data_IF_855253174491
#
_entry.id   IF_855253174491
#
_cell.length_a   1.000
_cell.length_b   1.000
_cell.length_c   1.000
_cell.angle_alpha   90.00
_cell.angle_beta   90.00
_cell.angle_gamma   90.00
#
_symmetry.space_group_name_H-M   'P 1'
#
loop_
_entity.id
_entity.type
_entity.pdbx_description
1 polymer ?
#
# COMPACT_ATOMS: atom_id res chain seq x y z
N UNK A 1 4.48 9.77 52.66
CA UNK A 1 3.78 10.16 51.08
C UNK A 1 4.93 9.31 49.98
N UNK A 2 4.84 7.94 49.63
CA UNK A 2 5.62 7.63 49.12
C UNK A 2 5.50 7.48 47.30
N UNK A 3 6.55 7.41 46.65
CA UNK A 3 6.22 7.59 45.14
C UNK A 3 5.37 6.70 44.41
N UNK A 4 5.02 5.90 45.16
CA UNK A 4 3.78 5.25 44.38
C UNK A 4 2.38 5.69 44.95
N UNK A 5 2.38 5.94 46.02
CA UNK A 5 0.91 6.92 46.12
C UNK A 5 0.78 8.04 45.12
N UNK A 6 1.72 8.44 44.36
CA UNK A 6 1.60 9.51 43.27
C UNK A 6 1.13 8.96 42.13
N UNK A 7 1.43 7.53 41.70
CA UNK A 7 0.79 7.18 40.30
C UNK A 7 -0.84 6.39 40.61
N UNK A 8 -1.35 6.46 41.74
CA UNK A 8 -2.66 5.89 41.79
C UNK A 8 -3.79 6.86 41.84
N UNK A 9 -3.18 8.13 41.54
CA UNK A 9 -4.28 9.26 41.32
C UNK A 9 -4.64 10.29 40.03
N UNK A 10 -4.19 9.78 38.99
CA UNK A 10 -4.54 10.14 37.73
C UNK A 10 -4.80 8.93 36.68
N UNK A 11 -5.79 8.57 36.96
CA UNK A 11 -7.12 7.89 35.30
C UNK A 11 -6.97 9.63 34.71
N UNK A 12 -6.60 9.81 33.83
CA UNK A 12 -7.03 10.59 32.60
C UNK A 12 -8.67 10.27 32.36
N UNK A 13 -9.65 10.81 32.54
CA UNK A 13 -10.95 10.74 32.34
C UNK A 13 -11.02 10.57 31.37
N UNK A 14 -10.59 9.49 30.49
CA UNK A 14 -11.17 9.48 29.15
C UNK A 14 -12.87 9.85 28.59
N UNK A 15 -12.35 11.10 28.11
CA UNK A 15 -14.12 11.51 27.82
C UNK A 15 -14.91 10.85 26.93
N UNK A 16 -15.80 10.25 26.90
CA UNK A 16 -16.34 9.67 26.11
C UNK A 16 -16.44 10.47 24.47
N UNK A 17 -16.16 9.86 23.55
CA UNK A 17 -16.18 10.64 22.13
C UNK A 17 -17.68 10.47 21.95
N UNK A 18 -17.42 11.85 21.19
CA UNK A 18 -18.69 12.58 20.84
C UNK A 18 -19.66 11.77 19.88
N UNK A 19 -18.84 10.80 18.86
CA UNK A 19 -18.83 10.46 18.07
C UNK A 19 -18.66 8.61 17.63
N UNK A 20 -19.26 7.43 17.80
CA UNK A 20 -18.45 6.39 17.71
C UNK A 20 -16.80 6.17 17.16
N UNK A 21 -16.30 5.89 17.96
CA UNK A 21 -14.91 5.65 17.20
C UNK A 21 -14.65 5.17 15.99
N UNK A 22 -14.17 5.32 14.64
CA UNK A 22 -13.87 4.19 13.84
C UNK A 22 -12.98 2.72 14.06
N UNK A 23 -13.75 1.84 13.63
CA UNK A 23 -12.53 0.35 14.03
C UNK A 23 -11.30 0.68 13.20
N UNK A 24 -9.93 0.35 13.75
CA UNK A 24 -8.83 0.62 13.03
C UNK A 24 -8.92 -0.51 11.44
N UNK A 25 -8.84 -0.32 10.38
CA UNK A 25 -8.85 -1.59 9.14
C UNK A 25 -7.47 -2.61 9.66
N UNK A 26 -7.13 -3.93 9.71
CA UNK A 26 -6.68 -4.79 9.81
C UNK A 26 -6.75 -5.92 8.52
N UNK A 27 -5.17 -6.15 8.23
CA UNK A 27 -5.21 -7.17 7.39
C UNK A 27 -4.98 -8.56 7.75
N UNK A 28 -5.26 -9.48 7.32
CA UNK A 28 -5.17 -11.24 8.00
C UNK A 28 -3.76 -11.21 7.44
N UNK A 29 -2.94 -12.06 8.65
CA UNK A 29 -1.40 -12.64 8.01
C UNK A 29 -1.55 -14.29 7.63
N UNK A 30 -0.64 -14.83 7.10
CA UNK A 30 -0.90 -16.30 6.78
C UNK A 30 -0.33 -16.77 8.00
N UNK A 31 -1.62 -18.18 8.08
CA UNK A 31 -1.36 -18.94 8.98
C UNK A 31 -1.15 -18.39 10.72
N UNK A 32 -1.90 -16.97 10.76
CA UNK A 32 -2.04 -16.60 12.01
C UNK A 32 -3.48 -16.59 12.28
N UNK A 33 -3.57 -16.66 13.51
CA UNK A 33 -5.33 -16.15 14.38
C UNK A 33 -5.10 -14.62 14.42
N UNK A 34 -4.02 -13.73 14.39
CA UNK A 34 -4.20 -12.72 14.57
C UNK A 34 -3.75 -11.77 13.65
N UNK A 35 -4.60 -10.66 13.37
CA UNK A 35 -4.50 -10.06 12.20
C UNK A 35 -3.49 -8.90 12.27
N UNK A 36 -3.14 -8.05 11.28
CA UNK A 36 -1.99 -7.25 11.13
C UNK A 36 -2.78 -5.49 10.97
N UNK A 37 -2.99 -4.70 12.18
CA UNK A 37 -3.80 -3.23 12.26
C UNK A 37 -2.93 -2.56 11.18
N UNK A 38 -3.78 -1.46 10.64
CA UNK A 38 -3.10 -1.47 9.42
C UNK A 38 -3.04 0.78 10.26
N UNK A 39 -2.17 1.18 9.96
CA UNK A 39 -1.83 2.70 11.01
C UNK A 39 -1.79 3.52 9.81
N UNK A 40 -1.05 3.59 8.79
CA UNK A 40 -0.53 4.41 7.60
C UNK A 40 -0.22 3.89 6.39
N UNK A 41 -0.56 4.10 5.50
CA UNK A 41 -0.29 3.39 4.16
C UNK A 41 0.70 4.70 3.01
N UNK A 42 1.68 4.43 3.45
CA UNK A 42 2.66 4.78 2.14
C UNK A 42 2.95 4.49 0.60
N UNK A 43 3.19 5.05 0.02
CA UNK A 43 3.08 4.59 -1.35
C UNK A 43 4.09 5.70 -2.13
N UNK A 44 4.92 4.54 -3.07
CA UNK A 44 6.54 4.82 -3.89
C UNK A 44 5.49 5.05 -5.19
N UNK A 45 5.65 6.30 -5.71
CA UNK A 45 5.30 6.33 -7.36
C UNK A 45 6.54 6.37 -7.93
N UNK A 46 6.49 6.00 -8.70
CA UNK A 46 7.40 5.72 -10.46
C UNK A 46 9.01 4.98 -10.17
N UNK A 47 8.37 3.45 -9.32
CA UNK A 47 9.39 2.71 -8.89
C UNK A 47 10.01 1.57 -9.77
N UNK A 48 9.32 1.77 -11.24
CA UNK A 48 9.41 0.76 -12.45
C UNK A 48 9.74 1.69 -13.66
N UNK A 49 11.36 1.50 -14.12
CA UNK A 49 11.33 2.32 -15.35
C UNK A 49 10.23 2.40 -16.40
N UNK A 50 9.86 0.97 -17.23
CA UNK A 50 8.93 0.89 -18.03
C UNK A 50 7.47 1.73 -17.60
N UNK A 51 7.06 1.69 -16.48
CA UNK A 51 5.92 2.30 -16.06
C UNK A 51 6.06 4.08 -16.16
N UNK A 52 7.34 4.76 -15.13
CA UNK A 52 7.61 6.17 -15.56
C UNK A 52 7.29 6.78 -16.67
N UNK A 53 8.52 5.53 -18.25
CA UNK A 53 7.87 5.52 -19.28
C UNK A 53 6.76 5.90 -20.09
N UNK A 54 6.07 5.13 -19.46
CA UNK A 54 4.75 4.54 -20.13
C UNK A 54 3.82 5.83 -19.52
N UNK A 55 4.07 6.44 -18.48
CA UNK A 55 3.45 7.78 -17.62
C UNK A 55 3.98 9.30 -18.55
N UNK A 56 4.86 9.00 -19.63
CA UNK A 56 5.81 10.09 -20.06
C UNK A 56 6.71 11.05 -19.37
N UNK A 57 7.21 10.11 -18.18
CA UNK A 57 8.30 10.41 -17.31
C UNK A 57 9.85 10.07 -17.12
N UNK A 58 10.94 10.93 -17.03
CA UNK A 58 12.71 9.91 -17.39
C UNK A 58 12.81 9.38 -15.61
N UNK A 59 13.40 8.37 -15.82
CA UNK A 59 13.58 7.66 -14.17
C UNK A 59 14.57 8.66 -13.53
N UNK A 60 14.19 8.64 -12.46
CA UNK A 60 15.30 10.13 -11.71
C UNK A 60 15.51 8.58 -10.39
N UNK A 61 16.59 8.69 -10.26
CA UNK A 61 17.47 8.16 -8.85
C UNK A 61 17.72 9.16 -7.76
N UNK A 62 17.05 10.39 -7.73
CA UNK A 62 17.69 11.23 -6.69
C UNK A 62 17.08 10.85 -5.63
N UNK A 63 15.79 10.64 -5.46
CA UNK A 63 15.25 10.50 -4.23
C UNK A 63 13.94 9.84 -5.05
N UNK A 64 12.80 8.71 -3.77
CA UNK A 64 11.84 8.12 -4.19
C UNK A 64 10.97 9.37 -3.92
N UNK A 65 9.77 9.34 -4.51
CA UNK A 65 8.75 10.19 -4.77
C UNK A 65 7.71 9.48 -3.68
N UNK A 66 6.84 10.20 -3.16
CA UNK A 66 5.91 9.63 -1.77
C UNK A 66 4.38 10.01 -1.94
N UNK A 67 3.67 9.82 -1.59
CA UNK A 67 2.40 10.19 -1.54
C UNK A 67 1.60 8.79 -0.67
N UNK A 68 0.19 9.26 0.31
CA UNK A 68 -0.01 8.17 1.29
C UNK A 68 -2.08 8.30 0.24
N UNK A 69 -2.29 6.93 1.07
CA UNK A 69 -3.58 7.03 1.02
C UNK A 69 -4.38 6.47 3.01
N UNK A 70 -5.35 6.86 2.94
CA UNK A 70 -5.65 6.71 4.51
C UNK A 70 -5.73 4.70 4.61
N UNK A 71 -5.49 4.99 6.17
CA UNK A 71 -5.73 3.78 6.45
C UNK A 71 -7.67 2.88 6.33
N UNK A 72 -7.92 3.95 6.55
CA UNK A 72 -9.13 3.66 6.00
C UNK A 72 -9.72 3.44 4.47
N UNK A 73 -8.96 3.54 3.57
CA UNK A 73 -9.11 3.29 2.31
C UNK A 73 -9.13 1.55 1.97
N UNK A 74 -8.09 1.58 3.31
CA UNK A 74 -7.90 -0.17 3.19
C UNK A 74 -9.25 -1.17 2.53
N UNK A 75 -9.25 -2.04 2.20
CA UNK A 75 -9.83 -3.11 1.31
C UNK A 75 -9.65 -4.87 1.42
N UNK A 76 -9.93 -5.60 1.44
CA UNK A 76 -9.54 -7.20 1.78
C UNK A 76 -9.45 -8.02 -0.22
N UNK A 77 -8.77 -8.20 -0.42
CA UNK A 77 -8.71 -9.22 -1.48
C UNK A 77 -10.31 -10.32 -1.27
N UNK A 78 -10.84 -10.33 -2.68
CA UNK A 78 -11.98 -11.20 -3.01
C UNK A 78 -13.27 -10.25 -2.67
N UNK A 79 -13.16 -8.89 -2.03
CA UNK A 79 -14.04 -7.88 -2.23
C UNK A 79 -14.72 -7.49 -3.45
N UNK A 80 -16.06 -6.80 -3.49
CA UNK A 80 -16.69 -6.07 -4.54
C UNK A 80 -17.03 -4.78 -4.30
N UNK A 81 -16.13 -3.92 -4.79
CA UNK A 81 -16.01 -2.66 -4.56
C UNK A 81 -16.96 -1.65 -5.94
N UNK A 82 -18.00 -0.87 -5.56
CA UNK A 82 -18.31 0.02 -6.36
C UNK A 82 -17.32 1.01 -7.08
N UNK A 83 -17.99 1.42 -8.30
CA UNK A 83 -17.25 2.29 -9.26
C UNK A 83 -17.19 3.61 -8.77
N UNK A 84 -15.88 4.16 -8.26
CA UNK A 84 -15.90 5.15 -7.05
C UNK A 84 -16.65 6.84 -7.74
N UNK A 85 -17.28 7.53 -6.88
CA UNK A 85 -18.09 8.89 -7.85
C UNK A 85 -16.53 9.58 -7.92
N UNK A 86 -16.94 10.41 -9.13
CA UNK A 86 -15.90 11.82 -9.44
C UNK A 86 -15.08 11.38 -10.80
N UNK A 87 -15.10 9.95 -11.11
CA UNK A 87 -14.31 9.70 -12.18
C UNK A 87 -14.70 9.19 -13.54
N UNK A 88 -13.97 8.70 -14.16
CA UNK A 88 -14.58 8.17 -15.78
C UNK A 88 -13.21 7.67 -15.79
N UNK A 89 -12.35 7.17 -15.08
CA UNK A 89 -11.49 6.56 -15.34
C UNK A 89 -10.90 5.87 -14.14
N UNK A 90 -10.95 4.69 -13.74
CA UNK A 90 -10.62 4.15 -12.71
C UNK A 90 -9.34 2.90 -13.16
N UNK A 91 -8.10 3.02 -12.70
CA UNK A 91 -6.99 2.13 -13.12
C UNK A 91 -7.02 0.95 -11.65
N UNK A 92 -6.52 0.55 -12.12
CA UNK A 92 -5.57 -1.00 -11.29
C UNK A 92 -4.28 -0.50 -11.22
N UNK A 93 -3.61 -0.76 -9.82
CA UNK A 93 -2.16 -0.86 -10.35
C UNK A 93 -1.37 -2.08 -9.21
N UNK A 94 -1.17 -3.10 -10.02
CA UNK A 94 -0.41 -3.96 -8.96
C UNK A 94 1.36 -3.31 -8.01
N UNK A 95 0.74 -3.96 -6.97
CA UNK A 95 2.22 -3.56 -6.16
C UNK A 95 2.32 -4.82 -5.32
N UNK A 96 3.93 -4.68 -4.90
CA UNK A 96 4.12 -5.59 -3.65
C UNK A 96 3.74 -4.41 -2.60
N UNK A 97 3.71 -4.98 -1.73
CA UNK A 97 3.21 -4.44 -0.30
C UNK A 97 4.18 -5.03 1.13
N UNK A 98 5.03 -3.66 1.56
CA UNK A 98 5.84 -4.11 2.75
C UNK A 98 5.02 -3.84 4.44
N UNK A 99 4.90 -4.81 4.83
CA UNK A 99 4.56 -4.66 6.25
C UNK A 99 5.64 -4.04 7.56
N UNK A 100 5.69 -2.68 8.66
CA UNK A 100 6.64 -2.59 9.27
C UNK A 100 6.31 -3.29 10.50
N UNK A 101 6.97 -3.79 11.11
CA UNK A 101 7.03 -4.78 12.48
C UNK A 101 7.85 -4.92 13.41
N UNK A 102 8.76 -3.30 13.04
CA UNK A 102 9.77 -3.07 14.28
C UNK A 102 9.77 -1.43 14.24
N UNK A 103 9.37 -0.77 15.00
CA UNK A 103 9.72 0.66 15.05
C UNK A 103 11.44 1.19 14.14
N UNK A 104 11.68 1.69 13.43
CA UNK A 104 12.92 2.32 12.71
C UNK A 104 12.68 3.79 12.22
N UNK A 105 13.85 4.42 12.63
CA UNK A 105 13.85 5.69 12.71
C UNK A 105 15.48 6.35 12.21
N UNK A 106 15.71 6.88 11.38
CA UNK A 106 16.94 7.51 10.84
C UNK A 106 18.10 6.15 10.52
N UNK A 107 17.12 5.28 9.60
CA UNK A 107 18.03 3.70 9.80
C UNK A 107 18.62 3.66 8.78
N UNK A 108 19.92 2.29 8.97
CA UNK A 108 20.51 1.99 7.57
C UNK A 108 19.81 1.13 6.65
N UNK A 109 20.29 0.58 5.73
CA UNK A 109 19.47 -0.15 5.01
C UNK A 109 19.33 -1.75 5.79
N UNK A 110 20.60 -2.30 6.38
CA UNK A 110 20.30 -3.40 6.84
C UNK A 110 19.12 -3.64 8.33
N UNK A 111 19.10 -2.19 8.96
CA UNK A 111 17.95 -2.24 10.22
C UNK A 111 16.81 -2.06 9.55
N UNK A 112 16.60 -1.68 8.03
CA UNK A 112 15.62 -1.42 7.32
C UNK A 112 15.02 -2.75 7.32
N UNK A 113 15.58 -3.61 6.18
CA UNK A 113 15.41 -4.76 5.69
C UNK A 113 14.57 -5.56 7.42
N UNK A 114 15.66 -5.49 8.30
CA UNK A 114 15.15 -6.35 9.10
C UNK A 114 13.98 -5.71 10.24
N UNK A 115 13.39 -4.40 9.63
CA UNK A 115 12.05 -3.87 10.55
C UNK A 115 10.43 -4.42 9.48
N UNK A 116 11.06 -4.95 8.28
CA UNK A 116 9.77 -6.06 7.55
C UNK A 116 9.36 -6.56 8.19
N UNK A 117 8.29 -7.08 9.01
CA UNK A 117 7.48 -7.91 9.48
C UNK A 117 7.19 -9.22 8.14
N UNK A 118 6.76 -8.43 6.95
CA UNK A 118 6.33 -9.62 5.87
C UNK A 118 5.58 -8.43 4.62
N UNK A 119 5.39 -9.42 3.65
CA UNK A 119 4.54 -9.02 2.39
C UNK A 119 3.77 -9.06 1.97
N UNK A 120 3.04 -8.19 1.21
CA UNK A 120 1.45 -9.08 0.59
C UNK A 120 1.53 -8.28 -0.85
N UNK A 121 0.68 -9.12 -1.93
CA UNK A 121 -0.14 -8.04 -2.78
C UNK A 121 -1.15 -7.30 -2.33
N UNK A 122 -0.83 -5.94 -2.99
CA UNK A 122 -1.27 -5.06 -3.28
C UNK A 122 -2.03 -4.13 -4.19
N UNK A 123 -3.30 -3.94 -4.19
CA UNK A 123 -3.76 -3.17 -6.14
C UNK A 123 -4.04 -1.60 -5.17
N UNK A 124 -3.45 -0.24 -5.72
CA UNK A 124 -3.47 0.64 -5.44
C UNK A 124 -4.30 1.31 -6.72
N UNK A 125 -5.27 1.26 -5.98
CA UNK A 125 -6.63 1.60 -7.00
C UNK A 125 -6.91 3.24 -7.17
N UNK A 126 -6.74 3.69 -8.41
CA UNK A 126 -6.36 5.29 -8.75
C UNK A 126 -7.61 5.55 -9.66
N UNK A 127 -8.23 6.74 -9.41
CA UNK A 127 -8.79 8.03 -10.59
C UNK A 127 -8.08 8.76 -11.17
N UNK A 128 -7.61 7.79 -12.41
CA UNK A 128 -6.77 8.31 -13.16
C UNK A 128 -6.44 9.98 -13.84
N UNK A 129 -7.95 10.11 -13.81
CA UNK A 129 -8.34 11.47 -14.23
C UNK A 129 -8.08 12.49 -13.75
N UNK A 130 -8.29 12.81 -12.11
CA UNK A 130 -7.91 13.11 -10.95
C UNK A 130 -6.14 13.56 -10.76
N UNK A 131 -6.10 12.37 -11.04
CA UNK A 131 -4.18 12.08 -10.83
C UNK A 131 -3.54 13.05 -11.74
N UNK A 132 -3.94 13.14 -13.15
CA UNK A 132 -3.58 13.72 -14.57
C UNK A 132 -3.74 15.15 -14.34
N UNK A 133 -4.74 15.44 -13.62
CA UNK A 133 -5.17 16.82 -13.82
C UNK A 133 -4.26 17.39 -12.51
N UNK A 134 -4.40 16.89 -11.08
CA UNK A 134 -3.91 17.38 -10.43
C UNK A 134 -2.30 17.42 -10.23
N UNK A 135 -1.75 16.23 -11.14
CA UNK A 135 -0.08 16.46 -12.03
C UNK A 135 0.01 17.93 -12.30
N UNK A 136 -0.75 18.21 -13.91
CA UNK A 136 -0.76 18.98 -14.43
C UNK A 136 -0.37 20.02 -13.91
N UNK A 137 -1.38 20.38 -13.10
CA UNK A 137 -1.88 21.92 -12.00
C UNK A 137 -1.03 21.75 -10.61
N UNK A 138 0.51 20.70 -10.78
CA UNK A 138 0.89 20.53 -9.75
C UNK A 138 0.49 20.61 -8.29
N UNK A 139 -0.77 20.14 -8.24
CA UNK A 139 -1.16 19.73 -7.01
C UNK A 139 -1.05 18.76 -6.13
N UNK A 140 -1.45 18.41 -4.94
CA UNK A 140 -1.77 16.85 -4.36
C UNK A 140 -2.33 16.27 -4.75
N UNK A 141 -2.13 14.97 -4.58
CA UNK A 141 -2.62 13.60 -5.91
C UNK A 141 -3.79 12.53 -4.85
N UNK A 142 -4.53 13.11 -4.00
CA UNK A 142 -5.56 12.97 -2.89
C UNK A 142 -6.46 12.42 -3.52
N UNK A 143 -7.45 13.66 -4.35
CA UNK A 143 -8.62 13.45 -5.11
C UNK A 143 -8.53 11.84 -6.01
N UNK A 144 -7.22 11.61 -6.75
CA UNK A 144 -6.87 10.31 -7.26
C UNK A 144 -6.39 9.40 -6.76
N UNK A 145 -5.86 9.62 -5.47
CA UNK A 145 -4.84 8.30 -4.58
C UNK A 145 -5.54 7.64 -3.53
N UNK A 146 -6.25 8.88 -2.99
CA UNK A 146 -7.41 8.46 -1.48
C UNK A 146 -8.60 8.56 -1.72
N UNK A 147 -8.64 7.24 -1.90
CA UNK A 147 -10.59 7.06 -2.40
C UNK A 147 -10.65 6.27 -1.35
N UNK A 148 -12.21 5.88 -0.80
CA UNK A 148 -12.66 4.87 0.22
C UNK A 148 -12.50 3.03 -0.55
N UNK A 149 -11.81 2.39 -0.57
CA UNK A 149 -11.77 0.85 -0.68
C UNK A 149 -10.46 0.85 -1.59
N UNK A 150 -9.58 1.84 -1.75
CA UNK A 150 -8.81 2.02 -2.64
C UNK A 150 -7.30 1.09 -2.79
N UNK A 151 -7.29 1.21 -1.08
CA UNK A 151 -5.80 0.35 -0.77
C UNK A 151 -6.08 -1.04 -0.58
N UNK A 152 -6.41 -2.25 -1.76
CA UNK A 152 -6.73 -3.34 -1.75
C UNK A 152 -5.88 -4.51 -1.38
N UNK A 153 -5.99 -5.17 -0.62
CA UNK A 153 -4.81 -5.93 0.38
C UNK A 153 -5.02 -7.61 0.13
N UNK A 154 -3.92 -8.34 -0.25
CA UNK A 154 -4.03 -9.97 0.23
C UNK A 154 -3.55 -9.98 1.60
N UNK A 155 -3.44 -11.22 1.97
CA UNK A 155 -2.83 -11.74 3.42
C UNK A 155 -1.37 -11.57 3.32
N UNK A 156 -0.94 -10.64 4.49
CA UNK A 156 0.17 -10.98 5.08
C UNK A 156 0.91 -12.19 4.76
N UNK A 157 2.18 -12.59 4.07
CA UNK A 157 3.56 -13.36 4.09
C UNK A 157 4.21 -13.13 4.84
N UNK A 158 4.86 -13.57 5.78
CA UNK A 158 6.29 -13.12 7.34
C UNK A 158 7.12 -13.46 6.38
N UNK A 159 7.80 -12.51 6.30
CA UNK A 159 9.31 -12.32 5.92
C UNK A 159 10.53 -13.10 5.86
N UNK A 160 10.18 -13.91 7.06
CA UNK A 160 10.78 -15.22 7.38
C UNK A 160 10.55 -16.78 6.66
N UNK A 161 9.39 -16.63 5.93
CA UNK A 161 8.85 -17.82 4.95
C UNK A 161 9.35 -17.38 3.71
N UNK A 162 9.68 -16.25 3.17
CA UNK A 162 10.31 -15.87 1.77
C UNK A 162 11.61 -15.65 1.86
N UNK A 163 12.19 -16.32 0.22
CA UNK A 163 13.70 -15.72 -0.08
C UNK A 163 13.62 -14.52 -0.42
N UNK A 164 14.77 -13.81 -0.81
CA UNK A 164 15.52 -12.67 -0.63
C UNK A 164 14.42 -11.92 -1.79
N UNK A 165 13.66 -10.55 -1.75
CA UNK A 165 12.98 -10.30 -2.49
C UNK A 165 13.66 -9.79 -3.92
N UNK A 166 13.07 -10.19 -5.05
CA UNK A 166 14.21 -9.51 -6.21
C UNK A 166 13.90 -10.97 -7.11
N UNK A 167 13.52 -11.43 -7.41
CA UNK A 167 13.59 -12.83 -8.50
C UNK A 167 11.87 -12.71 -8.82
N UNK A 168 11.49 -12.76 -7.85
CA UNK A 168 9.71 -13.32 -7.86
C UNK A 168 9.05 -12.02 -8.99
N UNK A 169 8.14 -12.87 -9.88
CA UNK A 169 7.21 -12.36 -10.90
C UNK A 169 6.13 -11.43 -10.20
N UNK A 170 6.00 -10.31 -10.70
CA UNK A 170 4.69 -10.03 -10.38
C UNK A 170 3.84 -9.68 -11.79
N UNK A 171 2.56 -10.32 -11.58
CA UNK A 171 1.43 -9.71 -11.92
C UNK A 171 -0.11 -9.72 -11.97
N UNK A 172 -0.33 -8.89 -12.93
CA UNK A 172 -2.27 -8.53 -12.96
C UNK A 172 -3.11 -8.77 -14.29
N UNK A 173 -3.71 -9.47 -13.63
CA UNK A 173 -5.03 -10.01 -15.47
C UNK A 173 -6.60 -8.98 -14.79
N UNK A 174 -7.04 -8.80 -16.29
CA UNK A 174 -7.92 -8.07 -16.23
C UNK A 174 -9.19 -8.96 -17.47
N UNK A 175 -10.12 -9.91 -16.23
CA UNK A 175 -11.07 -10.78 -17.09
C UNK A 175 -10.35 -12.11 -17.61
N UNK A 176 -9.06 -12.18 -17.16
CA UNK A 176 -8.00 -13.49 -17.79
C UNK A 176 -7.38 -12.97 -18.61
N UNK A 177 -7.38 -11.54 -19.06
CA UNK A 177 -6.27 -11.16 -19.84
C UNK A 177 -4.68 -10.69 -18.98
N UNK A 178 -3.84 -11.10 -19.13
CA UNK A 178 -2.73 -10.48 -18.56
C UNK A 178 -2.55 -9.12 -19.36
N UNK A 179 -2.72 -7.90 -18.16
CA UNK A 179 -2.34 -6.35 -18.29
C UNK A 179 -1.01 -5.86 -17.72
N UNK A 180 -0.37 -6.59 -16.59
CA UNK A 180 0.84 -6.19 -15.98
C UNK A 180 1.52 -7.10 -15.92
N UNK A 181 2.72 -7.13 -16.14
CA UNK A 181 4.01 -8.63 -15.83
C UNK A 181 5.40 -7.73 -15.99
N UNK A 182 5.82 -8.21 -14.61
CA UNK A 182 7.80 -7.71 -14.82
C UNK A 182 8.55 -8.77 -13.38
N UNK A 183 9.32 -8.27 -13.08
CA UNK A 183 9.90 -8.88 -11.66
C UNK A 183 9.62 -7.81 -11.03
N UNK A 184 10.38 -8.77 -9.24
CA UNK A 184 10.74 -7.31 -8.44
C UNK A 184 11.91 -6.97 -8.45
N UNK A 185 12.94 -7.39 -8.89
CA UNK A 185 14.23 -6.85 -9.60
C UNK A 185 14.32 -6.12 -10.39
N UNK A 186 13.04 -5.56 -10.59
CA UNK A 186 12.60 -4.63 -11.69
C UNK A 186 12.90 -2.76 -11.12
N UNK A 187 12.25 -2.78 -9.41
CA UNK A 187 11.57 -1.92 -8.84
C UNK A 187 13.45 -1.29 -8.75
N UNK A 188 13.38 -0.12 -9.04
CA UNK A 188 13.91 1.42 -9.17
C UNK A 188 14.73 1.19 -8.02
N UNK A 189 14.06 1.83 -6.90
CA UNK A 189 14.29 1.47 -5.38
C UNK A 189 13.72 -0.01 -4.51
N UNK A 190 15.02 -0.64 -4.09
CA UNK A 190 14.97 -1.73 -3.26
C UNK A 190 14.16 -1.23 -2.28
N UNK A 191 13.49 -2.29 -1.86
CA UNK A 191 12.85 -2.88 -0.81
C UNK A 191 13.55 -1.96 0.73
N UNK A 192 14.72 -2.57 1.09
CA UNK A 192 15.44 -2.07 2.09
C UNK A 192 16.15 -0.57 1.88
N UNK A 193 15.95 -0.21 0.53
CA UNK A 193 16.27 1.46 0.39
C UNK A 193 15.39 2.59 0.76
N UNK A 194 13.66 2.21 0.39
CA UNK A 194 12.14 2.60 0.44
C UNK A 194 12.58 2.82 1.93
N UNK A 195 12.30 1.51 2.75
CA UNK A 195 12.46 1.78 4.33
C UNK A 195 13.15 2.52 4.80
N UNK A 196 14.48 2.18 4.39
CA UNK A 196 15.38 3.15 4.92
C UNK A 196 15.32 4.84 4.80
N UNK A 197 15.46 5.04 3.38
CA UNK A 197 15.10 6.37 2.83
C UNK A 197 13.26 7.57 3.83
N UNK A 198 12.71 6.27 3.78
CA UNK A 198 11.10 6.80 4.67
C UNK A 198 11.74 7.15 5.74
N UNK A 199 12.12 6.58 6.57
CA UNK A 199 12.59 6.06 7.88
C UNK A 199 13.43 7.31 8.27
N UNK A 200 14.34 8.53 7.72
CA UNK A 200 14.84 9.31 7.75
C UNK A 200 13.43 11.07 7.74
N UNK A 201 12.60 10.66 6.85
CA UNK A 201 11.11 11.51 7.69
C UNK A 201 9.99 10.82 8.27
N UNK A 202 10.13 9.35 9.08
CA UNK A 202 9.26 9.27 9.66
C UNK A 202 9.55 8.26 10.49
N UNK A 203 9.09 8.18 11.98
CA UNK A 203 9.30 7.24 12.75
C UNK A 203 8.16 6.09 12.18
N UNK A 204 8.49 4.98 11.83
CA UNK A 204 8.01 3.96 10.79
C UNK A 204 7.73 3.08 12.11
N UNK A 205 6.67 2.75 12.32
CA UNK A 205 6.08 1.51 13.46
C UNK A 205 5.54 0.89 13.30
N UNK A 206 5.15 -0.66 13.63
CA UNK A 206 4.44 -1.77 13.71
C UNK A 206 2.85 -0.97 12.75
N UNK A 207 2.26 -1.65 12.23
CA UNK A 207 1.25 -1.08 11.54
C UNK A 207 1.34 -0.07 9.96
N UNK A 208 2.25 0.34 9.94
CA UNK A 208 2.39 1.13 8.64
C UNK A 208 3.11 0.01 7.58
N UNK A 209 2.00 0.35 6.52
CA UNK A 209 2.59 -0.48 5.26
C UNK A 209 2.80 0.76 4.27
N UNK A 210 3.88 0.05 3.12
CA UNK A 210 4.74 0.91 2.24
C UNK A 210 3.94 -0.01 1.05
N UNK A 211 3.16 0.47 -0.33
CA UNK A 211 3.39 0.37 -1.16
C UNK A 211 4.36 0.65 -2.48
N UNK A 212 4.73 -0.17 -2.89
CA UNK A 212 6.01 -0.34 -3.51
C UNK A 212 6.42 0.44 -4.91
N UNK A 213 5.46 0.83 -5.60
CA UNK A 213 5.19 1.15 -6.79
C UNK A 213 4.41 -0.16 -8.31
N UNK A 214 4.23 0.44 -9.16
CA UNK A 214 3.47 -0.53 -10.16
C UNK A 214 4.57 -0.93 -11.23
N UNK A 215 4.57 -1.77 -11.74
CA UNK A 215 5.34 -2.20 -13.16
C UNK A 215 4.11 -1.35 -14.51
N UNK A 216 4.78 -1.08 -15.43
CA UNK A 216 3.68 -0.97 -17.09
C UNK A 216 2.41 -1.89 -16.83
N UNK A 217 2.00 -1.62 -17.78
CA UNK A 217 0.77 -1.87 -18.18
C UNK A 217 -0.61 -1.37 -17.81
N UNK A 218 -0.84 -0.30 -16.53
CA UNK A 218 -1.51 0.47 -16.02
C UNK A 218 -2.72 0.81 -16.69
N UNK A 219 -4.14 0.22 -16.70
CA UNK A 219 -5.40 0.65 -17.59
C UNK A 219 -6.71 0.56 -16.61
N UNK A 220 -7.76 1.54 -17.27
CA UNK A 220 -8.80 2.17 -16.89
C UNK A 220 -10.18 0.47 -16.65
N UNK A 221 -10.78 0.13 -15.86
CA UNK A 221 -11.00 -0.79 -15.14
C UNK A 221 -12.78 -0.16 -15.52
N UNK A 222 -13.92 -0.93 -15.81
CA UNK A 222 -15.42 -0.70 -15.59
C UNK A 222 -16.30 -1.97 -14.66
N UNK A 223 -17.42 -1.40 -14.06
CA UNK A 223 -18.14 -2.44 -13.37
C UNK A 223 -18.44 -3.51 -14.49
N UNK A 224 -18.30 -4.53 -13.45
CA UNK A 224 -18.48 -6.15 -13.79
C UNK A 224 -16.80 -6.74 -14.11
N UNK A 225 -15.91 -5.79 -14.19
CA UNK A 225 -14.68 -6.58 -14.39
C UNK A 225 -14.15 -7.13 -13.19
N UNK A 226 -13.38 -8.23 -13.43
CA UNK A 226 -12.64 -8.54 -12.40
C UNK A 226 -10.67 -8.50 -12.38
N UNK A 227 -10.57 -8.19 -11.60
CA UNK A 227 -9.27 -7.71 -11.55
C UNK A 227 -8.43 -9.21 -10.58
N UNK A 228 -7.48 -9.66 -11.01
CA UNK A 228 -6.66 -11.21 -10.45
C UNK A 228 -5.21 -10.78 -10.75
N UNK A 229 -4.32 -11.10 -9.33
CA UNK A 229 -2.92 -10.67 -9.94
C UNK A 229 -1.99 -11.47 -8.67
N UNK A 230 -0.60 -11.40 -8.88
CA UNK A 230 0.10 -12.32 -7.69
C UNK A 230 1.23 -11.86 -7.80
N UNK A 231 1.89 -12.43 -6.57
CA UNK A 231 3.39 -12.01 -6.70
C UNK A 231 4.14 -13.44 -6.27
N UNK A 232 5.38 -13.90 -6.88
CA UNK A 232 5.37 -15.53 -6.89
C UNK A 232 6.06 -15.91 -5.19
N UNK A 233 5.44 -16.82 -4.11
CA UNK A 233 5.35 -16.91 -3.25
C UNK A 233 4.62 -16.30 -2.54
N UNK A 234 3.87 -15.37 -2.63
CA UNK A 234 2.65 -14.50 -2.00
C UNK A 234 1.36 -14.92 -2.26
N UNK A 235 0.12 -14.83 -1.31
CA UNK A 235 -0.65 -14.52 -1.47
C UNK A 235 -1.57 -14.05 -2.39
N UNK A 236 -2.63 -14.53 -3.65
CA UNK A 236 -2.69 -13.83 -4.63
C UNK A 236 -3.98 -12.75 -4.40
N UNK A 237 -4.48 -12.32 -5.23
CA UNK A 237 -5.23 -10.69 -5.15
C UNK A 237 -6.20 -10.89 -6.14
N UNK A 238 -7.58 -10.79 -5.59
CA UNK A 238 -8.90 -10.86 -6.28
C UNK A 238 -9.88 -8.68 -6.04
N UNK A 239 -10.41 -8.61 -6.84
CA UNK A 239 -10.98 -7.83 -6.75
C UNK A 239 -12.21 -7.68 -7.41
N UNK A 240 -12.98 -7.25 -7.55
CA UNK A 240 -14.76 -7.61 -8.80
C UNK A 240 -15.19 -5.83 -8.54
N UNK A 241 -15.06 -4.70 -9.43
CA UNK A 241 -15.60 -3.84 -9.61
C UNK A 241 -17.36 -3.73 -9.68
N UNK A 242 -17.78 -3.32 -8.89
CA UNK A 242 -19.02 -3.51 -8.52
C UNK A 242 -19.99 -2.09 -9.73
N UNK A 243 -21.30 -2.22 -9.27
CA UNK A 243 -22.32 -0.82 -9.98
C UNK A 243 -21.44 0.52 -9.43
N UNK A 244 -21.52 1.81 -10.21
CA UNK A 244 -21.31 3.27 -9.68
C UNK A 244 -22.89 3.16 -8.88
N UNK A 245 -22.04 4.31 -7.57
CA UNK A 245 -23.42 4.54 -6.49
C UNK A 245 -23.82 5.34 -7.09
#
# INVERSE_FOLDING_TARGET
>A
LTIADIEQGMNPMTKANLFPSPSWPTVPVKDEASAYPVHRIFCVGRNYAAHAAEMGVEVDREAPFYFTKSALATEHTGAVVAYPPGTSNFHYEMELVLAIGKPVFRSDRATAQKAIYGYACGLDMTRRDLQLDARTKQRPWDLGKDVEQSAVLASITKATGLATIGPQRIHLEVNGETRQEAHLSDLIWKVDEIVSHLSHYYHLEPGDLIMTGTPAGVGAVVAGDVITGGIDGLEPIRLTIGAAE
#
